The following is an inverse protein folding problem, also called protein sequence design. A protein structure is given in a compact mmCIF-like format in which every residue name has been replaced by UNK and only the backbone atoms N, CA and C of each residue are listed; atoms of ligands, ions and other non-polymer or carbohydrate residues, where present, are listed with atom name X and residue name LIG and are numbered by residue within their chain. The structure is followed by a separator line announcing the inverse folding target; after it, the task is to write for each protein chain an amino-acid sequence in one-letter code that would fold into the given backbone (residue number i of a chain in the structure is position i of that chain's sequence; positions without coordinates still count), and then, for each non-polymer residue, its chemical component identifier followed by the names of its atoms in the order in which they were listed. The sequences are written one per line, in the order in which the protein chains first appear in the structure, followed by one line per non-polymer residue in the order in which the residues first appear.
data_IF_096636729774
#
_entry.id   IF_096636729774
#
_cell.length_a   1.000
_cell.length_b   1.000
_cell.length_c   1.000
_cell.angle_alpha   90.00
_cell.angle_beta   90.00
_cell.angle_gamma   90.00
#
_symmetry.space_group_name_H-M   'P 1'
#
loop_
_entity.id
_entity.type
_entity.pdbx_description
1 polymer ?
#
# COMPACT_ATOMS: atom_id res chain seq x y z
N UNK A 1 21.68 -76.48 -7.70
CA UNK A 1 21.13 -74.99 -7.67
C UNK A 1 21.39 -74.09 -6.85
N UNK A 2 21.45 -73.07 -7.97
CA UNK A 2 22.79 -71.95 -7.55
C UNK A 2 21.69 -70.79 -6.64
N UNK A 3 22.41 -70.88 -5.56
CA UNK A 3 21.51 -69.60 -4.86
C UNK A 3 22.64 -68.23 -5.05
N UNK A 4 21.71 -67.25 -5.89
CA UNK A 4 22.14 -65.87 -6.21
C UNK A 4 21.55 -64.96 -5.10
N UNK A 5 22.78 -64.93 -3.92
CA UNK A 5 22.72 -63.70 -2.66
C UNK A 5 22.42 -62.72 -3.63
N UNK A 6 21.41 -61.66 -3.38
CA UNK A 6 21.70 -60.53 -4.28
C UNK A 6 22.33 -59.07 -3.28
N UNK A 7 23.98 -58.82 -3.92
CA UNK A 7 24.48 -57.94 -2.92
C UNK A 7 24.17 -56.62 -3.28
N UNK A 8 23.36 -56.03 -2.69
CA UNK A 8 23.07 -54.52 -2.48
C UNK A 8 24.28 -53.94 -2.27
N UNK A 9 25.16 -53.12 -3.38
CA UNK A 9 26.02 -52.27 -3.10
C UNK A 9 25.25 -51.21 -2.25
N UNK A 10 26.12 -51.10 -1.32
CA UNK A 10 26.06 -50.19 0.11
C UNK A 10 26.25 -48.94 -0.85
N UNK A 11 26.64 -48.55 -2.28
CA UNK A 11 27.26 -47.29 -2.99
C UNK A 11 25.52 -46.39 -3.50
N UNK A 12 24.66 -47.12 -3.94
CA UNK A 12 23.37 -46.74 -4.37
C UNK A 12 22.22 -46.15 -3.20
N UNK A 13 22.46 -46.67 -2.23
CA UNK A 13 21.79 -46.03 -1.07
C UNK A 13 22.16 -44.28 -0.79
N UNK A 14 23.49 -44.22 -0.57
CA UNK A 14 23.99 -42.82 -0.37
C UNK A 14 23.63 -41.65 -1.54
N UNK A 15 23.53 -42.31 -2.98
CA UNK A 15 22.98 -41.26 -3.76
C UNK A 15 21.25 -41.02 -3.48
N UNK A 16 20.81 -41.34 -3.04
CA UNK A 16 19.20 -41.14 -2.50
C UNK A 16 19.13 -40.09 -1.57
N UNK A 17 19.87 -39.88 -1.00
CA UNK A 17 19.81 -39.24 0.46
C UNK A 17 20.26 -37.74 0.23
N UNK A 18 20.91 -37.21 -0.93
CA UNK A 18 20.82 -35.25 -1.46
C UNK A 18 19.98 -35.00 -1.83
N UNK A 19 18.73 -35.49 -1.93
CA UNK A 19 17.46 -34.56 -1.91
C UNK A 19 17.19 -33.74 -0.81
N UNK A 20 17.79 -33.40 -0.21
CA UNK A 20 17.23 -33.07 1.28
C UNK A 20 16.59 -31.24 0.95
N UNK A 21 15.49 -31.25 1.30
CA UNK A 21 14.54 -30.18 1.03
C UNK A 21 14.80 -28.80 1.16
N UNK A 22 15.29 -28.30 0.39
CA UNK A 22 15.89 -26.66 0.38
C UNK A 22 14.13 -25.93 -0.27
N UNK A 23 13.43 -26.49 0.70
CA UNK A 23 12.30 -25.77 0.94
C UNK A 23 12.74 -24.38 1.57
N UNK A 24 13.09 -23.59 0.38
CA UNK A 24 12.80 -22.01 0.62
C UNK A 24 11.78 -21.61 1.34
N UNK A 25 11.54 -21.85 2.48
CA UNK A 25 10.11 -21.01 2.88
C UNK A 25 10.95 -19.28 2.86
N UNK A 26 10.54 -18.71 1.83
CA UNK A 26 10.90 -17.39 1.66
C UNK A 26 10.31 -17.12 2.67
N UNK A 27 11.01 -16.60 3.93
CA UNK A 27 11.04 -15.56 5.18
C UNK A 27 11.17 -14.32 4.07
N UNK A 28 9.85 -14.06 4.01
CA UNK A 28 9.82 -12.52 4.00
C UNK A 28 9.68 -11.59 5.08
N UNK A 29 10.98 -11.09 5.11
CA UNK A 29 11.75 -10.55 6.04
C UNK A 29 11.23 -9.03 6.07
N UNK A 30 10.73 -8.71 7.19
CA UNK A 30 10.10 -7.40 7.41
C UNK A 30 11.40 -6.66 7.31
N UNK A 31 11.40 -5.78 6.65
CA UNK A 31 11.86 -4.75 6.37
C UNK A 31 11.51 -3.32 6.64
N UNK A 32 11.90 -2.25 7.34
CA UNK A 32 11.35 -1.06 6.71
C UNK A 32 11.17 -0.21 5.82
N UNK A 33 9.78 0.09 5.68
CA UNK A 33 9.07 0.55 4.63
C UNK A 33 9.79 1.98 4.25
N UNK A 34 10.47 2.30 3.19
CA UNK A 34 11.25 4.00 3.29
C UNK A 34 10.63 4.88 2.35
N UNK A 35 10.55 5.95 2.47
CA UNK A 35 10.14 7.35 1.68
C UNK A 35 10.60 7.41 0.83
N UNK A 36 10.26 8.35 0.07
CA UNK A 36 11.14 9.11 -1.45
C UNK A 36 12.82 9.39 -0.62
N UNK A 37 13.08 9.76 0.43
CA UNK A 37 14.58 10.62 0.84
C UNK A 37 15.19 9.06 1.38
N UNK A 38 14.71 7.81 1.50
CA UNK A 38 15.05 7.10 2.25
C UNK A 38 15.41 6.57 3.57
N UNK A 39 14.69 7.38 4.21
CA UNK A 39 14.07 7.43 5.76
C UNK A 39 12.72 6.47 5.93
N UNK A 40 12.99 5.51 7.03
CA UNK A 40 11.97 4.49 7.75
C UNK A 40 10.14 5.33 7.53
N UNK A 41 9.68 4.46 7.33
CA UNK A 41 8.14 5.50 7.59
C UNK A 41 7.81 5.04 8.98
N UNK A 42 7.72 6.24 9.45
CA UNK A 42 6.50 6.28 11.21
C UNK A 42 4.93 6.14 10.68
N UNK A 43 4.68 5.45 11.65
CA UNK A 43 3.44 5.36 12.03
C UNK A 43 2.69 7.09 12.75
N UNK A 44 1.29 6.93 12.53
CA UNK A 44 0.67 8.30 13.18
C UNK A 44 1.52 9.80 12.06
N UNK A 45 2.55 9.48 11.28
CA UNK A 45 3.20 10.64 10.28
C UNK A 45 2.75 10.07 8.94
N UNK A 46 2.54 11.80 8.52
CA UNK A 46 1.96 12.28 7.14
C UNK A 46 2.55 11.71 5.90
N UNK A 47 2.60 11.11 5.18
CA UNK A 47 3.17 10.90 3.96
C UNK A 47 1.69 11.19 2.67
N UNK A 48 2.46 11.58 1.65
CA UNK A 48 1.80 11.44 0.16
C UNK A 48 1.93 10.57 -0.05
N UNK A 49 0.91 9.17 -0.73
CA UNK A 49 1.31 7.98 -1.56
C UNK A 49 1.25 8.72 -3.23
N UNK A 50 2.18 8.30 -4.08
CA UNK A 50 2.78 8.73 -5.37
C UNK A 50 2.66 7.80 -6.29
N UNK A 51 2.42 7.55 -7.70
CA UNK A 51 2.43 6.90 -8.17
C UNK A 51 3.88 6.35 -8.36
N UNK A 52 4.53 5.89 -8.48
CA UNK A 52 5.89 5.61 -8.56
C UNK A 52 5.97 5.29 -10.46
N UNK A 53 5.34 5.25 -10.93
CA UNK A 53 5.07 5.01 -12.83
C UNK A 53 5.12 6.37 -13.25
N UNK A 54 4.96 6.40 -14.61
CA UNK A 54 4.68 7.95 -15.56
C UNK A 54 4.53 8.87 -14.92
N UNK A 55 5.35 10.06 -15.30
CA UNK A 55 5.48 11.46 -14.71
C UNK A 55 3.30 12.54 -15.18
N UNK A 56 2.72 11.68 -15.81
CA UNK A 56 1.23 12.26 -16.12
C UNK A 56 0.89 12.14 -15.00
N UNK A 57 1.00 12.97 -14.10
CA UNK A 57 -0.05 13.25 -13.16
C UNK A 57 0.26 13.79 -11.98
N UNK A 58 -0.45 13.51 -10.93
CA UNK A 58 -0.48 13.72 -9.47
C UNK A 58 -0.22 12.72 -8.35
N UNK A 59 -0.50 13.04 -7.10
CA UNK A 59 -0.83 11.69 -6.23
C UNK A 59 -2.03 11.37 -6.12
N UNK A 60 -2.23 10.43 -4.90
CA UNK A 60 -3.81 9.88 -4.70
C UNK A 60 -4.60 11.29 -3.99
N UNK A 61 -5.90 10.69 -4.66
CA UNK A 61 -6.79 11.49 -4.21
C UNK A 61 -8.30 11.15 -3.63
N UNK A 62 -9.20 11.45 -2.83
CA UNK A 62 -10.59 10.58 -2.63
C UNK A 62 -11.09 11.19 -3.86
N UNK A 63 -11.63 10.26 -4.64
CA UNK A 63 -13.19 10.93 -5.49
C UNK A 63 -13.91 9.58 -5.69
N UNK A 64 -15.30 9.76 -6.05
CA UNK A 64 -16.45 9.36 -6.58
C UNK A 64 -15.71 8.42 -7.15
N UNK A 65 -16.00 6.52 -7.79
CA UNK A 65 -15.43 6.11 -8.47
C UNK A 65 -16.67 6.16 -9.92
N UNK A 66 -17.93 6.28 -9.52
CA UNK A 66 -18.84 6.25 -10.89
C UNK A 66 -19.74 7.60 -10.28
N UNK A 67 -20.60 7.68 -11.42
CA UNK A 67 -21.95 8.60 -10.65
C UNK A 67 -23.48 7.90 -10.00
N UNK A 68 -23.24 6.78 -9.65
CA UNK A 68 -24.14 5.85 -8.90
C UNK A 68 -23.97 5.93 -7.38
N UNK A 69 -22.26 6.55 -7.01
CA UNK A 69 -22.42 6.55 -5.58
C UNK A 69 -21.46 8.06 -5.37
N UNK A 70 -21.97 8.92 -4.85
CA UNK A 70 -21.00 9.99 -4.32
C UNK A 70 -19.85 9.70 -2.94
N UNK A 71 -20.58 8.68 -2.44
CA UNK A 71 -20.41 8.01 -0.93
C UNK A 71 -20.20 6.67 -0.90
N UNK A 72 -19.11 5.91 -0.17
CA UNK A 72 -17.65 6.27 -0.21
C UNK A 72 -16.94 6.65 -0.71
N UNK A 73 -16.03 7.24 -0.94
CA UNK A 73 -15.11 7.34 -2.23
C UNK A 73 -13.85 6.88 -2.20
N UNK A 74 -13.57 6.78 -4.13
CA UNK A 74 -12.68 5.65 -3.96
C UNK A 74 -11.13 6.54 -4.33
N UNK A 75 -10.24 6.01 -4.52
CA UNK A 75 -9.01 6.47 -4.74
C UNK A 75 -8.30 6.84 -5.76
N UNK A 76 -8.12 7.73 -6.46
CA UNK A 76 -7.84 8.33 -7.90
C UNK A 76 -6.70 8.71 -7.44
N UNK A 77 -6.07 8.84 -8.99
CA UNK A 77 -4.77 9.39 -9.49
C UNK A 77 -5.35 10.86 -9.88
N UNK A 78 -4.52 11.39 -9.37
CA UNK A 78 -5.42 12.85 -10.17
C UNK A 78 -4.42 12.92 -11.44
N UNK A 79 -5.06 14.20 -12.68
CA UNK A 79 -4.22 14.51 -13.42
C UNK A 79 -3.50 15.99 -13.42
N UNK A 80 -3.50 16.16 -12.53
CA UNK A 80 -2.88 17.23 -12.29
C UNK A 80 -1.57 17.43 -11.92
N UNK A 81 -0.24 17.63 -12.52
CA UNK A 81 1.01 16.78 -12.25
C UNK A 81 1.94 17.41 -11.08
N UNK A 82 1.10 18.25 -10.68
CA UNK A 82 1.74 19.06 -8.99
C UNK A 82 0.68 19.02 -7.99
N UNK A 83 -0.36 18.40 -8.09
CA UNK A 83 -1.07 17.90 -6.48
C UNK A 83 -0.29 16.79 -6.46
N UNK A 84 0.20 17.39 -5.24
CA UNK A 84 0.76 15.85 -4.55
C UNK A 84 0.18 14.63 -4.16
N UNK A 85 -1.09 15.02 -4.37
CA UNK A 85 -2.08 13.78 -3.30
C UNK A 85 -2.69 14.24 -2.15
N UNK A 86 -3.41 13.57 -1.70
CA UNK A 86 -3.88 13.78 0.08
C UNK A 86 -3.02 12.67 1.02
N UNK A 87 -2.75 13.61 2.05
CA UNK A 87 -2.04 13.25 3.28
C UNK A 87 -2.65 11.65 3.90
N UNK A 88 -1.89 10.57 3.97
CA UNK A 88 -2.39 9.82 4.74
C UNK A 88 -1.50 9.23 5.97
N UNK A 89 -2.12 9.02 7.41
CA UNK A 89 -1.10 8.16 7.95
C UNK A 89 -0.83 6.76 8.18
N UNK A 90 -0.18 6.05 8.59
CA UNK A 90 -0.08 4.53 8.98
C UNK A 90 -0.57 4.53 9.78
N UNK A 91 -1.12 3.29 10.33
CA UNK A 91 -1.68 2.73 11.52
C UNK A 91 -1.41 1.37 11.57
N UNK A 92 -0.33 0.72 12.19
CA UNK A 92 -0.64 -1.01 12.98
C UNK A 92 -1.64 -1.59 13.95
N UNK A 93 -1.65 -2.52 13.70
CA UNK A 93 -2.45 -3.56 14.84
C UNK A 93 -1.93 -3.79 15.74
N UNK A 94 -0.47 -4.32 15.47
CA UNK A 94 0.36 -4.76 16.57
C UNK A 94 1.39 -3.70 16.87
N UNK A 95 1.37 -3.30 18.32
CA UNK A 95 1.93 -2.80 19.14
C UNK A 95 3.89 -3.35 19.55
N UNK A 96 4.05 -4.07 18.87
CA UNK A 96 5.43 -4.76 19.11
C UNK A 96 6.75 -4.06 18.31
N UNK A 97 6.39 -3.94 17.44
CA UNK A 97 7.24 -3.13 16.21
C UNK A 97 7.69 -1.56 15.99
N UNK A 98 7.68 -1.23 17.86
CA UNK A 98 8.06 0.01 17.83
C UNK A 98 7.08 1.15 16.45
N UNK A 99 7.58 2.55 16.41
CA UNK A 99 6.84 3.16 15.55
C UNK A 99 7.09 2.69 13.62
N UNK A 100 7.82 2.08 13.68
CA UNK A 100 8.79 1.88 12.38
C UNK A 100 7.10 1.10 11.45
N UNK A 101 6.93 1.46 10.32
CA UNK A 101 6.44 0.77 9.17
C UNK A 101 6.71 -0.39 8.63
N UNK A 102 6.84 -1.60 8.99
CA UNK A 102 7.27 -2.85 8.30
C UNK A 102 6.68 -2.78 6.64
N UNK A 103 7.70 -3.93 6.14
CA UNK A 103 7.17 -4.61 4.77
C UNK A 103 6.75 -5.67 5.75
N UNK A 104 5.52 -6.09 4.86
CA UNK A 104 4.85 -7.43 4.92
C UNK A 104 3.93 -7.36 5.95
N UNK A 105 4.15 -6.91 7.01
CA UNK A 105 2.81 -6.45 8.46
C UNK A 105 1.79 -5.73 7.88
N UNK A 106 0.55 -6.39 8.44
CA UNK A 106 -0.53 -5.89 8.45
C UNK A 106 -0.95 -4.40 8.72
N UNK A 107 -1.16 -3.36 8.02
CA UNK A 107 -1.29 -2.18 7.98
C UNK A 107 -2.77 -1.23 7.71
N UNK A 108 -3.09 -0.52 8.12
CA UNK A 108 -4.16 0.42 7.85
C UNK A 108 -3.65 1.88 7.34
N UNK A 109 -4.53 2.07 6.13
CA UNK A 109 -4.33 3.37 5.59
C UNK A 109 -5.49 3.80 5.97
N UNK A 110 -5.28 5.53 6.56
CA UNK A 110 -6.02 6.79 6.87
C UNK A 110 -5.86 8.13 6.34
N UNK A 111 -6.60 8.57 5.44
CA UNK A 111 -6.28 9.59 5.08
C UNK A 111 -6.73 10.91 5.89
N UNK A 112 -5.59 12.17 6.05
CA UNK A 112 -5.43 12.95 7.04
C UNK A 112 -6.39 14.10 6.21
N UNK A 113 -7.16 14.68 7.00
CA UNK A 113 -8.11 15.75 5.77
C UNK A 113 -8.76 16.43 7.19
N UNK A 114 -8.72 17.91 7.32
CA UNK A 114 -9.25 18.76 8.36
C UNK A 114 -10.85 18.68 7.69
N UNK A 115 -11.56 18.31 6.81
CA UNK A 115 -12.96 18.03 5.88
C UNK A 115 -12.82 17.14 5.52
N UNK A 116 -14.06 16.10 5.43
CA UNK A 116 -14.54 15.41 5.23
C UNK A 116 -16.17 15.33 4.97
N UNK A 117 -16.46 15.07 3.78
CA UNK A 117 -17.72 15.24 2.86
C UNK A 117 -18.98 13.86 3.17
N UNK A 118 -18.24 12.52 3.26
CA UNK A 118 -19.02 11.75 3.70
C UNK A 118 -18.71 11.35 5.01
N UNK A 119 -20.37 10.56 5.14
CA UNK A 119 -20.46 10.32 6.88
C UNK A 119 -19.73 9.19 7.31
N UNK A 120 -18.71 8.77 6.63
CA UNK A 120 -17.93 7.77 7.00
C UNK A 120 -16.20 7.61 7.11
N UNK A 121 -15.76 6.60 7.64
CA UNK A 121 -14.44 7.00 7.72
C UNK A 121 -13.81 7.30 6.90
N UNK A 122 -12.64 7.66 7.09
CA UNK A 122 -11.03 8.29 6.15
C UNK A 122 -10.00 6.94 5.83
N UNK A 123 -10.20 6.08 6.49
CA UNK A 123 -9.69 4.27 6.29
C UNK A 123 -10.13 3.78 5.05
N UNK A 124 -9.01 3.72 4.34
CA UNK A 124 -8.95 2.43 3.40
C UNK A 124 -9.60 1.27 3.50
N UNK A 125 -10.54 0.48 2.57
CA UNK A 125 -11.05 -0.87 2.68
C UNK A 125 -11.25 -1.06 0.81
N UNK A 126 -11.64 -2.59 0.64
CA UNK A 126 -12.09 -3.15 -0.50
C UNK A 126 -13.84 -2.92 -0.42
N UNK A 127 -14.41 -2.36 -1.46
CA UNK A 127 -15.40 -2.72 -1.71
C UNK A 127 -15.77 -4.06 -2.00
N UNK A 128 -16.07 -5.14 -1.26
CA UNK A 128 -16.30 -6.41 -1.51
C UNK A 128 -17.65 -6.63 -2.39
N UNK A 129 -18.19 -5.19 -2.71
CA UNK A 129 -19.85 -5.41 -3.46
C UNK A 129 -19.63 -5.21 -4.87
N UNK A 130 -18.90 -4.43 -5.28
CA UNK A 130 -18.20 -3.71 -6.63
C UNK A 130 -17.71 -5.19 -7.49
N UNK A 131 -17.99 -5.09 -8.49
CA UNK A 131 -17.41 -6.02 -9.42
C UNK A 131 -15.88 -6.27 -9.62
N UNK A 132 -16.10 -4.85 -9.60
CA UNK A 132 -13.98 -3.91 -9.74
C UNK A 132 -13.84 -4.24 -8.45
N UNK A 133 -13.93 -3.92 -7.50
CA UNK A 133 -13.39 -4.48 -6.25
C UNK A 133 -12.96 -3.05 -5.82
N UNK A 134 -13.39 -1.91 -5.93
CA UNK A 134 -12.55 -1.22 -5.64
C UNK A 134 -12.31 -0.60 -3.92
N UNK A 135 -10.93 0.18 -4.55
CA UNK A 135 -10.37 0.82 -2.61
C UNK A 135 -10.95 1.85 -2.28
N UNK A 136 -11.94 1.54 -1.53
CA UNK A 136 -12.61 2.89 -0.74
C UNK A 136 -12.61 3.60 0.52
N UNK A 137 -12.78 4.71 0.92
CA UNK A 137 -13.07 4.80 1.96
C UNK A 137 -13.66 4.52 3.00
N UNK A 138 -13.65 4.45 4.03
CA UNK A 138 -15.28 4.06 5.70
C UNK A 138 -14.89 2.95 6.18
N UNK A 139 -13.75 2.37 5.89
CA UNK A 139 -13.37 0.90 6.95
C UNK A 139 -13.29 1.48 8.58
N UNK A 140 -12.72 0.38 8.99
CA UNK A 140 -12.11 0.55 10.63
C UNK A 140 -10.81 0.26 10.19
N UNK A 141 -9.79 0.72 11.02
CA UNK A 141 -8.80 0.48 10.89
C UNK A 141 -7.64 -0.09 11.84
N UNK A 142 -9.11 -0.59 12.73
CA UNK A 142 -8.91 -2.27 13.51
C UNK A 142 -9.52 -3.31 12.89
N UNK A 143 -10.32 -3.43 11.65
CA UNK A 143 -10.59 -4.31 11.36
C UNK A 143 -10.03 -5.16 10.29
N UNK A 144 -9.80 -6.38 10.15
CA UNK A 144 -9.19 -7.01 9.30
C UNK A 144 -9.43 -6.86 7.75
N UNK A 145 -10.42 -6.30 7.53
CA UNK A 145 -11.39 -5.97 6.24
C UNK A 145 -10.62 -4.50 5.72
N UNK A 146 -9.83 -3.34 6.48
CA UNK A 146 -9.38 -2.79 6.12
C UNK A 146 -7.57 -2.98 6.67
N UNK A 147 -7.02 -4.11 6.74
CA UNK A 147 -5.69 -4.37 6.40
C UNK A 147 -5.01 -4.57 5.03
N UNK A 148 -3.93 -3.99 4.93
CA UNK A 148 -3.26 -4.17 3.83
C UNK A 148 -1.97 -4.09 3.97
N UNK A 149 -0.55 -4.93 2.84
CA UNK A 149 0.64 -5.20 3.19
C UNK A 149 0.98 -4.06 2.56
N UNK A 150 2.77 -4.03 2.97
CA UNK A 150 2.99 -3.26 1.64
C UNK A 150 4.42 -4.07 1.33
N UNK A 151 4.50 -3.77 0.33
CA UNK A 151 5.45 -5.00 -0.72
C UNK A 151 6.55 -4.23 -1.55
N UNK A 152 7.40 -4.63 -1.75
CA UNK A 152 8.67 -4.27 -2.58
C UNK A 152 8.18 -4.35 -4.08
N UNK A 153 8.14 -3.41 -4.95
CA UNK A 153 7.54 -3.55 -6.49
C UNK A 153 8.92 -3.72 -7.71
N UNK A 154 8.85 -4.62 -7.82
CA UNK A 154 10.71 -4.95 -9.11
C UNK A 154 11.75 -4.36 -8.31
N UNK A 155 12.64 -4.21 -9.02
CA UNK A 155 13.54 -3.85 -8.62
C UNK A 155 14.09 -2.10 -8.07
N UNK A 156 12.59 -1.57 -8.34
CA UNK A 156 12.70 -0.11 -8.00
C UNK A 156 13.73 0.46 -6.55
N UNK A 157 14.52 1.42 -6.40
CA UNK A 157 14.61 1.76 -4.89
C UNK A 157 13.40 2.55 -4.26
N UNK A 158 13.06 2.31 -2.92
CA UNK A 158 11.56 2.80 -2.15
C UNK A 158 10.58 2.82 -3.12
N UNK A 159 10.30 1.65 -4.19
CA UNK A 159 9.01 1.64 -4.75
C UNK A 159 8.54 0.35 -4.04
N UNK A 160 6.89 0.82 -4.03
CA UNK A 160 6.27 -0.47 -3.15
C UNK A 160 5.05 -0.64 -4.54
N UNK A 161 4.61 -1.92 -3.83
CA UNK A 161 2.83 -2.34 -4.11
C UNK A 161 2.13 -2.18 -2.76
N UNK A 162 0.81 -2.15 -3.15
CA UNK A 162 -0.24 -2.62 -1.54
C UNK A 162 -0.58 -4.19 -2.09
N UNK A 163 -0.89 -4.96 -1.08
CA UNK A 163 -1.47 -6.04 -1.26
C UNK A 163 -2.27 -6.41 0.18
N UNK A 164 -3.44 -7.42 -0.17
CA UNK A 164 -4.18 -7.76 0.42
C UNK A 164 -4.12 -9.11 0.67
N UNK A 165 -4.54 -9.99 1.89
CA UNK A 165 -4.80 -11.19 2.02
C UNK A 165 -5.73 -11.75 2.19
N UNK A 166 -6.67 -12.01 1.23
CA UNK A 166 -8.23 -12.79 1.67
C UNK A 166 -7.99 -14.08 1.78
N UNK A 167 -8.40 -14.49 2.96
CA UNK A 167 -8.60 -16.18 2.93
C UNK A 167 -6.76 -16.98 3.04
N UNK A 168 -6.04 -15.98 3.01
CA UNK A 168 -4.77 -16.82 2.88
C UNK A 168 -3.60 -16.22 1.34
N UNK A 169 -4.76 -15.51 0.54
CA UNK A 169 -4.46 -15.23 -1.17
C UNK A 169 -4.31 -14.01 -1.18
N UNK A 170 -2.91 -13.40 -1.69
CA UNK A 170 -2.51 -12.50 -1.52
C UNK A 170 -2.64 -12.14 -2.96
N UNK A 171 -3.14 -10.50 -3.11
CA UNK A 171 -3.89 -9.90 -4.33
C UNK A 171 -3.18 -8.65 -4.06
N UNK A 172 -3.28 -8.21 -5.10
CA UNK A 172 -1.95 -6.56 -5.40
C UNK A 172 -3.23 -6.04 -5.73
N UNK A 173 -3.00 -4.11 -5.45
CA UNK A 173 -3.81 -3.39 -5.75
C UNK A 173 -3.61 -2.87 -7.15
N UNK A 174 -4.39 -2.78 -7.75
CA UNK A 174 -4.02 -2.64 -9.46
C UNK A 174 -4.50 -1.25 -9.43
N UNK A 175 -4.94 -1.03 -10.67
CA UNK A 175 -5.88 0.63 -10.96
C UNK A 175 -6.60 0.05 -12.20
N UNK A 176 -7.79 0.50 -12.56
CA UNK A 176 -8.97 0.43 -13.37
C UNK A 176 -9.45 2.02 -14.04
N UNK A 177 -9.56 2.24 -15.00
CA UNK A 177 -10.68 3.50 -15.60
C UNK A 177 -11.88 3.38 -14.64
N UNK A 178 -12.22 5.04 -14.26
CA UNK A 178 -13.04 5.50 -13.45
C UNK A 178 -13.33 6.90 -14.09
N UNK A 179 -14.09 7.32 -13.41
CA UNK A 179 -14.97 8.78 -14.03
C UNK A 179 -13.61 9.67 -13.64
N UNK A 180 -12.69 9.40 -13.43
CA UNK A 180 -11.88 11.03 -12.75
C UNK A 180 -10.39 11.03 -13.02
N UNK A 181 -10.50 9.42 -13.55
CA UNK A 181 -9.17 8.66 -13.79
C UNK A 181 -8.67 7.29 -13.37
N UNK A 182 -7.26 7.16 -13.56
CA UNK A 182 -7.37 5.81 -12.63
C UNK A 182 -7.67 5.80 -11.19
N UNK A 183 -8.46 4.45 -11.12
CA UNK A 183 -8.85 4.51 -9.65
C UNK A 183 -8.27 3.33 -9.20
N UNK A 184 -8.10 3.21 -7.87
CA UNK A 184 -7.25 1.86 -7.16
C UNK A 184 -8.34 0.47 -7.27
N UNK A 185 -8.10 -0.50 -7.81
CA UNK A 185 -8.97 -1.90 -7.31
C UNK A 185 -7.93 -2.94 -6.92
N UNK A 186 -8.65 -3.73 -6.14
CA UNK A 186 -7.75 -4.94 -5.64
C UNK A 186 -8.04 -6.08 -7.51
N UNK A 187 -6.68 -6.55 -7.42
CA UNK A 187 -6.81 -7.33 -8.20
C UNK A 187 -7.25 -9.09 -8.05
N UNK A 188 -7.53 -9.93 -9.08
CA UNK A 188 -7.91 -11.28 -8.87
C UNK A 188 -7.01 -12.22 -9.14
N UNK A 189 -5.99 -11.82 -9.61
CA UNK A 189 -4.39 -12.47 -9.85
C UNK A 189 -3.74 -12.73 -8.36
N UNK A 190 -2.88 -13.83 -8.75
CA UNK A 190 -1.69 -14.10 -7.08
C UNK A 190 -0.95 -12.97 -7.66
N UNK A 191 -0.32 -12.32 -6.15
CA UNK A 191 0.59 -11.34 -5.93
C UNK A 191 1.78 -11.36 -7.00
N UNK A 192 1.54 -10.59 -8.21
CA UNK A 192 2.10 -10.31 -9.28
C UNK A 192 2.46 -8.73 -9.37
N UNK A 193 3.89 -8.27 -9.64
CA UNK A 193 4.14 -6.90 -10.32
C UNK A 193 3.44 -6.02 -11.77
N UNK A 194 3.07 -7.20 -12.14
CA UNK A 194 2.25 -7.08 -13.32
C UNK A 194 1.29 -5.94 -13.74
N UNK A 195 0.59 -6.40 -13.00
CA UNK A 195 -0.72 -5.89 -12.59
C UNK A 195 -0.96 -5.06 -11.65
N UNK A 196 0.22 -4.82 -10.81
CA UNK A 196 0.59 -3.96 -9.39
C UNK A 196 0.49 -2.65 -9.76
N UNK A 197 -0.22 -1.48 -8.91
CA UNK A 197 0.36 0.12 -9.35
C UNK A 197 0.89 0.48 -8.19
N UNK A 198 2.48 0.90 -8.98
CA UNK A 198 3.47 0.71 -8.14
C UNK A 198 3.65 2.65 -7.72
N UNK A 199 3.59 2.35 -6.29
CA UNK A 199 3.67 3.70 -5.46
C UNK A 199 5.30 3.82 -4.89
N UNK A 200 5.16 5.53 -4.23
CA UNK A 200 5.93 5.90 -3.32
C UNK A 200 5.48 6.72 -1.92
N UNK A 201 6.13 6.87 -0.93
CA UNK A 201 5.46 7.65 0.08
C UNK A 201 6.52 8.73 0.13
N UNK A 202 5.91 9.97 0.29
CA UNK A 202 6.67 11.40 0.24
C UNK A 202 6.31 11.75 1.26
N UNK A 203 7.33 11.93 2.40
CA UNK A 203 6.68 12.32 3.61
C UNK A 203 6.43 14.17 3.74
N UNK A 204 5.47 14.43 4.01
CA UNK A 204 4.88 15.22 4.53
C UNK A 204 5.75 16.56 5.03
N UNK A 205 6.14 17.66 4.91
CA UNK A 205 7.10 18.33 5.36
C UNK A 205 6.29 19.14 6.09
N UNK A 206 6.34 19.15 7.79
CA UNK A 206 5.68 20.06 8.41
C UNK A 206 6.30 20.91 8.87
N UNK A 207 7.38 21.45 8.80
CA UNK A 207 8.53 22.39 8.49
C UNK A 207 8.38 24.01 7.66
N UNK A 208 7.09 23.54 6.73
CA UNK A 208 6.34 25.00 6.14
C UNK A 208 5.15 25.42 6.93
N UNK A 209 4.96 24.86 7.99
CA UNK A 209 4.57 26.49 9.06
C UNK A 209 5.03 27.45 8.91
N UNK A 210 3.78 28.67 8.21
CA UNK A 210 3.50 29.64 8.11
C UNK A 210 5.07 30.44 7.13
N UNK A 211 4.90 30.43 5.73
CA UNK A 211 4.95 31.48 4.83
C UNK A 211 3.53 32.22 4.66
N UNK A 212 2.70 32.43 5.38
CA UNK A 212 1.94 33.38 5.92
C UNK A 212 2.70 34.35 6.52
N UNK A 213 3.50 35.12 6.05
CA UNK A 213 3.91 36.47 6.86
C UNK A 213 2.64 37.00 7.19
N UNK A 214 2.23 37.38 8.35
CA UNK A 214 1.38 38.23 9.30
C UNK A 214 1.58 39.32 8.50
N UNK A 215 0.89 40.15 7.03
CA UNK A 215 1.08 41.10 7.13
C UNK A 215 -0.02 41.83 7.94
N UNK A 216 0.79 42.59 8.97
CA UNK A 216 -0.26 43.71 9.66
C UNK A 216 -0.56 44.35 8.79
N UNK A 217 -2.11 44.16 8.52
CA UNK A 217 -3.02 45.21 8.27
C UNK A 217 -2.89 46.42 9.01
N UNK A 218 -2.25 47.24 8.24
CA UNK A 218 -2.75 48.96 9.48
C UNK A 218 -3.90 49.27 8.97
N UNK A 219 -4.38 49.40 10.08
CA UNK A 219 -6.01 49.85 9.80
C UNK A 219 -5.82 51.87 9.14
N UNK A 220 -5.87 51.68 8.15
CA UNK A 220 -6.46 53.05 7.98
C UNK A 220 -7.01 54.25 8.24
N UNK A 221 -7.05 55.11 9.24
CA UNK A 221 -7.89 55.90 10.06
C UNK A 221 -9.41 56.35 8.77
N UNK A 222 -10.31 56.09 8.86
CA UNK A 222 -11.50 56.57 8.37
C UNK A 222 -11.25 57.82 9.13
N UNK A 223 -11.21 59.01 7.40
CA UNK A 223 -11.78 60.69 7.52
C UNK A 223 -12.81 60.77 6.44
#
# INVERSE_FOLDING_TARGET
MKNNKPSISFSFISLFLLVSAVAVSAINDEEPVKDTNGNPLKIETRYFIQPASDNNGGGLVPANVDLSHLCPLGIVRTSLPYQPGLPVTISTPSSSEGNDVLTNTNIAITFDAPIWLCPSSKTWTVDSSSEEKYIITGGDPKSGESFFRIEKYGNGKNTYKLVRYDNGEGKSVGSTKSLWGPALVLNDDDDSDENAFPIKFREVDTSKGSVFKKSSLRMFPFV
#
